data_IF_123967785121
#
_entry.id   IF_123967785121
#
_cell.length_a   1.000
_cell.length_b   1.000
_cell.length_c   1.000
_cell.angle_alpha   90.00
_cell.angle_beta   90.00
_cell.angle_gamma   90.00
#
_symmetry.space_group_name_H-M   'P 1'
#
loop_
_entity.id
_entity.type
_entity.pdbx_description
1 polymer ?
#
# COMPACT_ATOMS: atom_id res chain seq x y z
N UNK A 1 1.53 -63.43 -65.36
CA UNK A 1 1.64 -62.24 -65.41
C UNK A 1 1.36 -62.23 -64.60
N UNK A 2 0.90 -61.90 -63.33
CA UNK A 2 0.55 -60.64 -62.10
C UNK A 2 1.50 -59.55 -62.08
N UNK A 3 0.75 -58.26 -61.86
CA UNK A 3 1.16 -57.16 -61.25
C UNK A 3 0.31 -56.92 -59.86
N UNK A 4 1.04 -56.83 -59.16
CA UNK A 4 0.89 -56.12 -57.23
C UNK A 4 1.19 -54.72 -57.47
N UNK A 5 0.22 -54.56 -57.12
CA UNK A 5 0.31 -52.32 -57.00
C UNK A 5 0.31 -52.78 -55.65
N UNK A 6 1.47 -52.05 -55.02
CA UNK A 6 1.29 -51.97 -53.80
C UNK A 6 0.54 -49.93 -53.14
N UNK A 7 0.41 -50.03 -52.34
CA UNK A 7 -0.19 -48.97 -52.01
C UNK A 7 0.39 -47.83 -50.91
N UNK A 8 0.88 -46.76 -51.19
CA UNK A 8 2.19 -45.81 -50.28
C UNK A 8 0.90 -45.37 -49.19
N UNK A 9 1.19 -45.89 -48.20
CA UNK A 9 0.51 -44.95 -46.99
C UNK A 9 1.36 -43.84 -46.43
N UNK A 10 1.03 -42.74 -46.78
CA UNK A 10 1.61 -41.45 -46.41
C UNK A 10 1.04 -41.08 -45.35
N UNK A 11 2.07 -41.45 -44.02
CA UNK A 11 1.50 -40.53 -42.94
C UNK A 11 1.51 -39.09 -42.97
N UNK A 12 0.45 -38.58 -42.36
CA UNK A 12 0.35 -37.12 -41.86
C UNK A 12 0.81 -37.25 -40.81
N UNK A 13 1.88 -36.61 -40.56
CA UNK A 13 2.39 -36.35 -38.51
C UNK A 13 1.27 -34.81 -38.35
N UNK A 14 0.79 -34.60 -38.03
CA UNK A 14 0.14 -33.07 -37.69
C UNK A 14 1.33 -32.72 -36.30
N UNK A 15 2.37 -31.91 -36.39
CA UNK A 15 2.74 -31.37 -35.41
C UNK A 15 1.69 -30.32 -34.83
N UNK A 16 1.32 -31.09 -34.02
CA UNK A 16 0.53 -30.15 -32.83
C UNK A 16 1.79 -28.98 -32.06
N UNK A 17 1.68 -28.10 -32.49
CA UNK A 17 2.54 -26.45 -31.69
C UNK A 17 1.50 -26.57 -30.30
N UNK A 18 1.86 -26.99 -29.52
CA UNK A 18 1.61 -27.39 -27.90
C UNK A 18 1.92 -25.47 -27.82
N UNK A 19 0.79 -24.22 -27.23
CA UNK A 19 0.75 -23.65 -26.68
C UNK A 19 1.43 -23.45 -25.30
N UNK A 20 3.02 -23.25 -25.54
CA UNK A 20 3.75 -23.48 -24.18
C UNK A 20 2.61 -22.03 -23.74
N UNK A 21 2.07 -22.55 -22.32
CA UNK A 21 1.11 -21.84 -21.50
C UNK A 21 2.50 -21.25 -20.68
N UNK A 22 2.38 -19.70 -20.93
CA UNK A 22 3.02 -18.84 -20.55
C UNK A 22 3.21 -18.77 -18.82
N UNK A 23 4.46 -19.16 -18.28
CA UNK A 23 4.25 -19.30 -16.95
C UNK A 23 3.24 -18.20 -16.08
N UNK A 24 2.31 -18.54 -15.71
CA UNK A 24 1.21 -17.80 -14.68
C UNK A 24 2.53 -16.96 -13.66
N UNK A 25 1.49 -15.67 -13.91
CA UNK A 25 2.69 -14.84 -12.72
C UNK A 25 2.60 -14.85 -11.74
N UNK A 26 3.73 -15.91 -10.67
CA UNK A 26 3.82 -16.02 -8.97
C UNK A 26 3.67 -14.85 -8.69
N UNK A 27 2.63 -14.53 -7.85
CA UNK A 27 2.67 -13.68 -6.92
C UNK A 27 2.97 -13.69 -5.80
N UNK A 28 3.68 -12.68 -5.23
CA UNK A 28 4.38 -13.31 -3.31
C UNK A 28 2.98 -13.29 -2.30
N UNK A 29 2.84 -14.70 -1.57
CA UNK A 29 2.45 -15.08 -0.64
C UNK A 29 3.04 -15.01 1.07
N UNK A 30 2.47 -15.63 2.14
CA UNK A 30 3.00 -15.92 2.97
C UNK A 30 3.32 -17.37 3.13
N UNK A 31 4.16 -18.16 3.04
CA UNK A 31 4.35 -20.02 3.38
C UNK A 31 5.38 -19.99 4.82
N UNK A 32 4.83 -20.61 5.53
CA UNK A 32 5.76 -20.73 6.81
C UNK A 32 5.95 -19.93 7.20
N UNK A 33 5.58 -18.99 7.56
CA UNK A 33 6.10 -17.28 8.40
C UNK A 33 6.80 -16.66 7.17
N UNK A 34 7.26 -17.08 6.22
CA UNK A 34 8.20 -16.11 5.24
C UNK A 34 7.22 -16.14 3.42
N UNK A 35 8.06 -14.71 3.34
CA UNK A 35 7.24 -14.28 1.59
C UNK A 35 7.95 -15.28 0.95
N UNK A 36 7.00 -15.17 0.28
CA UNK A 36 7.94 -16.67 -1.21
C UNK A 36 6.67 -16.24 -2.57
N UNK A 37 7.41 -16.85 -3.40
CA UNK A 37 7.49 -16.08 -4.88
C UNK A 37 7.72 -14.53 -5.44
N UNK A 38 7.56 -14.41 -6.71
CA UNK A 38 8.37 -13.04 -7.34
C UNK A 38 9.66 -13.42 -7.24
N UNK A 39 9.87 -12.13 -6.57
CA UNK A 39 11.84 -11.66 -6.28
C UNK A 39 12.06 -12.09 -5.26
N UNK A 40 11.04 -12.53 -4.43
CA UNK A 40 11.23 -12.97 -2.83
C UNK A 40 11.60 -14.36 -2.72
N UNK A 41 12.64 -14.73 -3.69
CA UNK A 41 13.40 -16.02 -3.41
C UNK A 41 13.99 -16.25 -2.57
N UNK A 42 14.72 -15.46 -1.48
CA UNK A 42 15.42 -15.27 -0.55
C UNK A 42 14.78 -15.41 0.72
N UNK A 43 13.67 -15.56 0.98
CA UNK A 43 12.95 -14.63 2.04
C UNK A 43 13.15 -13.04 2.70
N UNK A 44 14.03 -12.69 2.00
CA UNK A 44 14.42 -11.22 2.41
C UNK A 44 14.74 -10.17 1.66
N UNK A 45 14.01 -9.57 1.42
CA UNK A 45 14.25 -8.27 0.66
C UNK A 45 14.07 -6.92 1.20
N UNK A 46 15.23 -6.10 0.77
CA UNK A 46 15.14 -4.76 1.11
C UNK A 46 14.14 -3.61 0.23
N UNK A 47 13.60 -2.73 0.96
CA UNK A 47 12.68 -1.54 0.20
C UNK A 47 13.11 -0.39 0.42
N UNK A 48 12.48 0.38 0.17
CA UNK A 48 12.59 1.81 0.52
C UNK A 48 10.86 2.74 0.63
N UNK A 49 10.96 3.48 1.60
CA UNK A 49 9.41 4.06 1.25
C UNK A 49 9.52 5.23 0.20
N UNK A 50 9.31 5.29 -0.71
CA UNK A 50 9.26 5.99 -2.24
C UNK A 50 7.59 6.72 -2.16
N UNK A 51 7.27 6.83 -1.16
CA UNK A 51 5.65 7.36 -1.08
C UNK A 51 5.58 8.52 -2.34
N UNK A 52 6.31 8.94 -3.07
CA UNK A 52 6.16 9.95 -3.90
C UNK A 52 6.42 9.61 -5.48
N UNK A 53 6.90 8.43 -5.81
CA UNK A 53 6.79 7.73 -6.95
C UNK A 53 5.75 7.83 -7.72
N UNK A 54 4.68 7.53 -7.61
CA UNK A 54 2.97 8.04 -8.59
C UNK A 54 3.27 9.60 -8.75
N UNK A 55 3.33 10.43 -7.91
CA UNK A 55 3.56 11.98 -8.06
C UNK A 55 4.59 12.21 -8.67
N UNK A 56 5.83 11.17 -8.28
CA UNK A 56 6.98 12.21 -9.66
C UNK A 56 6.73 11.95 -10.87
N UNK A 57 6.10 10.36 -11.09
CA UNK A 57 5.44 9.89 -12.71
C UNK A 57 4.50 11.18 -13.60
N UNK A 58 3.86 11.90 -12.54
CA UNK A 58 2.79 12.36 -13.27
C UNK A 58 3.60 13.12 -14.38
N UNK A 59 2.22 13.53 -14.87
CA UNK A 59 2.80 15.07 -16.03
C UNK A 59 2.51 15.94 -15.30
N UNK A 60 3.65 17.51 -15.93
CA UNK A 60 3.57 18.61 -15.50
C UNK A 60 4.76 19.16 -15.06
N UNK A 61 4.92 20.90 -14.11
CA UNK A 61 6.01 21.50 -13.86
C UNK A 61 6.48 20.61 -12.51
N UNK A 62 7.37 20.58 -12.30
CA UNK A 62 8.00 19.66 -11.40
C UNK A 62 8.45 17.78 -11.58
N UNK A 63 7.28 17.80 -12.29
CA UNK A 63 6.98 15.97 -12.56
C UNK A 63 8.76 15.83 -13.32
N UNK A 64 8.96 14.38 -13.18
CA UNK A 64 10.41 14.31 -14.36
C UNK A 64 10.57 12.76 -14.04
N UNK A 65 9.53 12.05 -15.59
CA UNK A 65 9.62 10.23 -15.37
C UNK A 65 11.02 10.09 -15.82
N UNK A 66 11.82 10.50 -16.28
CA UNK A 66 13.06 10.32 -16.19
C UNK A 66 14.10 10.31 -15.39
N UNK A 67 13.73 10.75 -14.28
CA UNK A 67 14.27 11.01 -13.09
C UNK A 67 13.91 9.88 -12.32
N UNK A 68 12.82 9.48 -12.23
CA UNK A 68 11.92 8.52 -12.18
C UNK A 68 12.51 7.00 -12.23
N UNK A 69 12.49 7.14 -13.68
CA UNK A 69 13.78 5.80 -14.22
C UNK A 69 15.08 5.75 -13.88
N UNK A 70 15.91 7.06 -13.22
CA UNK A 70 17.16 6.47 -13.27
C UNK A 70 16.97 6.34 -11.48
N UNK A 71 15.97 6.61 -10.84
CA UNK A 71 16.32 6.47 -9.38
C UNK A 71 15.30 4.88 -9.37
N UNK A 72 15.24 4.32 -9.83
CA UNK A 72 14.50 3.00 -10.06
C UNK A 72 16.11 1.78 -10.44
N UNK A 73 16.21 2.54 -11.36
CA UNK A 73 17.39 2.17 -11.79
C UNK A 73 18.97 1.73 -10.67
N UNK A 74 18.83 3.28 -9.86
CA UNK A 74 19.76 3.18 -9.00
C UNK A 74 19.72 2.58 -7.74
N UNK A 75 18.34 2.15 -7.38
CA UNK A 75 17.25 0.88 -6.29
C UNK A 75 18.16 -0.14 -7.05
N UNK A 76 17.66 -0.36 -7.65
CA UNK A 76 17.45 -1.53 -8.13
C UNK A 76 18.84 -2.16 -8.20
N UNK A 77 19.97 -1.29 -8.54
CA UNK A 77 21.28 -1.54 -8.39
C UNK A 77 22.03 -1.62 -7.37
N UNK A 78 21.13 -1.06 -6.46
CA UNK A 78 21.56 -1.12 -4.61
C UNK A 78 20.78 -2.52 -4.18
N UNK A 79 20.05 -3.12 -4.86
CA UNK A 79 19.83 -4.66 -4.21
C UNK A 79 18.03 -4.30 -3.80
N UNK A 80 17.92 -2.38 -3.87
CA UNK A 80 16.29 -2.65 -3.42
C UNK A 80 15.56 -2.77 -4.65
N UNK A 81 14.46 -4.24 -4.23
CA UNK A 81 13.48 -4.48 -5.10
C UNK A 81 12.59 -4.03 -4.60
N UNK A 82 11.53 -3.55 -3.51
CA UNK A 82 10.52 -3.27 -3.19
C UNK A 82 9.86 -1.64 -3.02
N UNK A 83 9.16 -1.57 -3.33
CA UNK A 83 8.74 0.00 -2.45
C UNK A 83 7.26 0.10 -2.00
N UNK A 84 7.97 1.13 -1.08
CA UNK A 84 6.44 1.60 -0.67
C UNK A 84 5.96 2.93 -1.00
N UNK A 85 4.44 2.98 -1.43
CA UNK A 85 4.22 3.59 -2.55
C UNK A 85 2.54 4.52 -1.92
N UNK A 86 2.80 5.73 -2.06
CA UNK A 86 1.04 6.53 -1.84
C UNK A 86 0.33 6.10 -2.88
N UNK A 87 -0.86 5.69 -2.95
CA UNK A 87 -1.88 5.13 -4.31
C UNK A 87 -3.03 6.56 -3.63
N UNK A 88 -3.21 7.25 -2.46
CA UNK A 88 -4.48 7.99 -1.91
C UNK A 88 -3.63 9.72 -1.94
N UNK A 89 -3.81 10.60 -2.59
CA UNK A 89 -3.63 11.86 -2.19
C UNK A 89 -5.44 13.26 -2.56
N UNK A 90 -5.67 13.42 -1.53
CA UNK A 90 -7.27 13.80 -1.86
C UNK A 90 -7.33 15.49 -1.44
N UNK A 91 -8.17 16.45 -1.81
CA UNK A 91 -8.75 17.54 -1.54
C UNK A 91 -8.10 18.07 -2.55
N UNK A 92 -7.76 19.64 -1.98
CA UNK A 92 -7.44 20.85 -2.69
C UNK A 92 -6.19 21.16 -3.10
N UNK A 93 -5.49 21.64 -4.18
CA UNK A 93 -4.08 21.70 -4.03
C UNK A 93 -4.11 23.89 -3.75
N UNK A 94 -2.52 23.59 -3.26
CA UNK A 94 -2.31 25.02 -2.44
C UNK A 94 -2.45 24.49 -0.71
N UNK A 95 -2.94 23.62 -0.40
CA UNK A 95 -2.93 23.25 1.10
C UNK A 95 -1.54 22.91 1.45
N UNK A 96 -1.43 23.80 2.81
CA UNK A 96 0.04 23.89 3.33
C UNK A 96 0.27 22.62 3.88
N UNK A 97 1.41 22.18 3.90
CA UNK A 97 2.10 20.40 4.07
C UNK A 97 1.26 19.50 3.33
N UNK A 98 0.61 19.82 2.62
CA UNK A 98 -0.33 18.66 1.61
C UNK A 98 0.75 18.32 0.55
N UNK A 99 0.82 17.36 0.02
CA UNK A 99 1.32 16.51 -0.78
C UNK A 99 0.96 16.98 -2.08
N UNK A 100 1.49 16.93 -3.35
CA UNK A 100 0.65 17.40 -4.47
C UNK A 100 1.71 16.52 -5.56
N UNK A 101 1.03 16.19 -6.96
CA UNK A 101 -0.42 16.62 -7.31
C UNK A 101 -1.44 15.55 -6.68
N UNK A 102 -2.56 16.22 -6.58
CA UNK A 102 -4.04 15.92 -5.56
C UNK A 102 -4.23 14.48 -6.58
N UNK A 103 -4.42 13.75 -6.38
CA UNK A 103 -5.07 12.44 -7.40
C UNK A 103 -6.65 12.27 -7.23
N UNK A 104 -7.19 12.61 -6.14
CA UNK A 104 -8.64 12.98 -6.06
C UNK A 104 -9.38 14.27 -5.66
N UNK A 105 -9.81 15.14 -6.59
CA UNK A 105 -9.73 16.58 -6.66
C UNK A 105 -11.08 16.99 -6.14
N UNK A 106 -12.47 15.90 -5.82
CA UNK A 106 -13.31 15.99 -4.89
C UNK A 106 -13.88 13.99 -5.46
N UNK A 107 -14.94 14.20 -4.21
CA UNK A 107 -15.80 12.76 -3.98
C UNK A 107 -15.99 11.85 -5.63
N UNK A 108 -15.11 10.90 -5.77
CA UNK A 108 -15.03 10.35 -6.99
C UNK A 108 -14.66 11.14 -8.48
N UNK A 109 -13.95 12.25 -8.22
CA UNK A 109 -13.35 12.88 -9.34
C UNK A 109 -11.90 12.94 -9.14
N UNK A 110 -11.15 11.99 -10.35
CA UNK A 110 -9.69 12.12 -9.98
C UNK A 110 -9.33 12.74 -11.18
N UNK A 111 -7.87 12.78 -10.80
CA UNK A 111 -6.74 13.77 -11.85
C UNK A 111 -6.14 12.69 -12.54
N UNK A 112 -6.75 12.41 -14.02
CA UNK A 112 -6.60 11.56 -14.98
C UNK A 112 -5.00 11.51 -15.12
N UNK A 113 -4.26 12.29 -14.77
CA UNK A 113 -3.04 12.79 -15.21
C UNK A 113 -1.79 11.94 -13.55
N UNK A 114 -2.41 12.18 -12.52
CA UNK A 114 -1.95 11.46 -11.63
C UNK A 114 -2.09 10.07 -11.23
N UNK A 115 -3.25 9.64 -11.75
CA UNK A 115 -3.55 8.18 -12.47
C UNK A 115 -3.14 7.38 -13.46
N UNK A 116 -2.62 8.29 -14.41
CA UNK A 116 -1.40 7.74 -14.99
C UNK A 116 0.17 7.92 -15.01
N UNK A 117 0.19 8.51 -13.54
CA UNK A 117 1.39 8.30 -13.19
C UNK A 117 1.80 7.38 -12.21
N UNK A 118 0.87 7.08 -11.30
CA UNK A 118 0.24 5.47 -11.02
C UNK A 118 0.91 4.29 -12.06
N UNK A 119 0.01 4.28 -13.04
CA UNK A 119 0.00 3.49 -13.78
C UNK A 119 1.56 3.34 -14.73
N UNK A 120 2.39 4.78 -15.06
CA UNK A 120 3.27 4.98 -15.73
C UNK A 120 4.59 3.95 -14.59
N UNK A 121 4.50 4.27 -12.98
CA UNK A 121 5.24 3.63 -12.22
C UNK A 121 5.46 2.05 -12.10
N UNK A 122 3.86 1.50 -12.01
CA UNK A 122 3.85 0.26 -11.87
C UNK A 122 4.40 -0.64 -13.11
N UNK A 123 4.25 0.35 -14.24
CA UNK A 123 4.86 -0.42 -15.75
C UNK A 123 6.44 -0.46 -15.45
N UNK A 124 6.87 0.66 -15.43
CA UNK A 124 8.47 0.70 -14.68
C UNK A 124 9.45 -0.03 -13.79
N UNK A 125 7.95 -0.19 -12.78
CA UNK A 125 8.28 -1.49 -12.00
C UNK A 125 8.73 -3.02 -12.47
N UNK A 126 7.43 -3.47 -13.03
CA UNK A 126 7.62 -4.37 -13.70
C UNK A 126 8.34 -4.90 -14.56
N UNK A 127 8.60 -3.69 -15.61
CA UNK A 127 10.31 -3.74 -16.23
C UNK A 127 11.45 -4.31 -15.91
N UNK A 128 12.08 -3.87 -14.25
CA UNK A 128 12.52 -4.29 -13.61
C UNK A 128 12.99 -5.08 -12.56
N UNK A 129 11.98 -6.04 -12.74
CA UNK A 129 11.37 -6.98 -11.52
C UNK A 129 11.77 -6.85 -10.52
N UNK A 130 10.54 -5.44 -10.09
CA UNK A 130 10.78 -4.62 -8.91
C UNK A 130 9.17 -4.81 -8.36
N UNK A 131 8.76 -4.14 -7.15
CA UNK A 131 7.11 -4.61 -6.63
C UNK A 131 7.36 -3.12 -5.46
N UNK A 132 5.59 -2.96 -5.93
CA UNK A 132 5.24 -2.18 -4.75
C UNK A 132 4.27 -2.73 -3.52
N UNK A 133 4.51 -1.90 -2.25
CA UNK A 133 3.55 -1.81 -1.38
C UNK A 133 2.80 -0.80 -1.75
N UNK A 134 1.55 -0.80 -2.01
CA UNK A 134 0.51 0.34 -2.23
C UNK A 134 0.00 0.39 -1.26
N UNK A 135 0.05 1.58 -0.66
CA UNK A 135 -0.97 2.14 0.81
C UNK A 135 -2.31 2.96 0.46
N UNK A 136 -3.09 2.51 0.08
CA UNK A 136 -4.84 3.47 -0.01
C UNK A 136 -5.02 4.38 0.10
N UNK A 137 -4.70 5.17 1.77
CA UNK A 137 -5.20 6.00 2.50
C UNK A 137 -3.92 6.18 3.48
N UNK A 138 -4.65 7.53 4.20
CA UNK A 138 -3.61 8.04 5.31
C UNK A 138 -4.38 7.85 6.42
N UNK A 139 -3.98 8.03 7.52
CA UNK A 139 -4.41 8.53 8.88
C UNK A 139 -4.31 10.07 9.11
N UNK A 140 -3.13 10.52 8.50
CA UNK A 140 -2.41 11.39 8.62
C UNK A 140 -2.87 12.84 7.91
N UNK A 141 -3.49 13.77 7.46
CA UNK A 141 -3.59 14.78 6.59
C UNK A 141 -2.60 15.45 5.64
N UNK A 142 -1.12 14.71 5.48
CA UNK A 142 -0.22 15.55 4.93
C UNK A 142 -0.85 14.71 3.50
N UNK A 143 -1.59 14.12 3.30
CA UNK A 143 -1.94 13.62 1.92
C UNK A 143 -3.62 13.71 1.28
N UNK A 144 -4.61 13.93 2.99
CA UNK A 144 -5.71 14.81 2.86
C UNK A 144 -6.26 13.35 3.79
N UNK A 145 -6.57 11.90 3.44
CA UNK A 145 -6.84 11.28 4.08
C UNK A 145 -8.01 10.89 4.84
N UNK A 146 -7.91 10.08 6.08
CA UNK A 146 -9.47 10.47 7.24
C UNK A 146 -9.90 11.92 7.16
N UNK A 147 -9.32 12.88 7.10
CA UNK A 147 -9.29 14.55 7.33
C UNK A 147 -9.94 14.38 6.29
N UNK A 148 -9.59 14.48 4.99
CA UNK A 148 -10.26 14.72 3.31
C UNK A 148 -11.89 14.16 3.86
N UNK A 149 -12.27 13.18 3.70
CA UNK A 149 -13.15 12.45 3.82
C UNK A 149 -14.01 13.06 4.79
N UNK A 150 -13.48 13.14 5.77
CA UNK A 150 -14.96 13.55 6.87
C UNK A 150 -15.21 14.96 6.52
N UNK A 151 -14.19 16.23 5.92
CA UNK A 151 -14.27 17.51 5.43
C UNK A 151 -15.55 16.74 4.18
N UNK A 152 -15.09 16.02 3.27
CA UNK A 152 -16.27 15.80 2.36
C UNK A 152 -17.69 15.31 2.63
N UNK A 153 -17.28 14.82 3.83
CA UNK A 153 -18.78 14.40 4.51
C UNK A 153 -19.52 15.28 5.29
N UNK A 154 -19.36 16.46 5.35
CA UNK A 154 -19.62 17.51 6.10
C UNK A 154 -19.40 18.03 7.44
N UNK A 155 -18.29 17.26 7.73
CA UNK A 155 -17.73 17.77 9.09
C UNK A 155 -17.07 18.83 9.18
N UNK A 156 -17.07 19.97 8.51
CA UNK A 156 -16.16 20.85 8.65
C UNK A 156 -14.64 21.13 7.94
N UNK A 157 -14.35 21.51 7.41
CA UNK A 157 -12.04 22.07 7.06
C UNK A 157 -11.67 20.92 8.23
N UNK A 158 -11.00 20.60 8.07
CA UNK A 158 -9.46 19.74 8.68
C UNK A 158 -8.74 20.67 9.09
N UNK A 159 -8.54 20.93 10.79
CA UNK A 159 -7.21 21.45 10.90
C UNK A 159 -6.20 20.64 10.70
N UNK A 160 -5.21 21.58 9.99
CA UNK A 160 -3.44 21.32 9.83
C UNK A 160 -3.08 21.54 11.06
N UNK A 161 -2.39 20.27 11.38
CA UNK A 161 -1.76 20.34 13.27
C UNK A 161 -0.86 21.37 13.23
N UNK A 162 0.26 21.90 12.42
CA UNK A 162 0.95 23.15 12.11
C UNK A 162 0.30 24.41 12.45
N UNK A 163 -0.67 24.70 11.85
CA UNK A 163 -1.47 26.00 12.56
C UNK A 163 -2.52 26.03 13.19
N UNK A 164 -2.94 24.99 13.55
CA UNK A 164 -4.18 24.82 14.57
C UNK A 164 -3.78 24.06 15.77
N UNK A 165 -3.03 23.24 15.82
CA UNK A 165 -2.43 22.88 17.10
C UNK A 165 -2.96 21.33 17.02
N UNK A 166 -1.56 20.08 17.46
CA UNK A 166 -2.02 18.67 17.18
C UNK A 166 -3.45 18.25 18.00
N UNK A 167 -3.58 18.76 19.15
CA UNK A 167 -5.06 18.43 19.80
C UNK A 167 -6.51 18.80 19.24
N UNK A 168 -5.97 19.38 18.38
CA UNK A 168 -7.40 20.12 17.42
C UNK A 168 -7.57 18.98 16.63
N UNK A 169 -6.63 19.08 15.55
CA UNK A 169 -6.40 17.87 14.51
C UNK A 169 -6.69 16.49 15.04
N UNK A 170 -6.10 15.89 16.25
CA UNK A 170 -6.46 15.15 17.25
C UNK A 170 -7.64 14.86 17.54
N UNK A 171 -8.78 15.54 17.68
CA UNK A 171 -10.14 16.01 18.26
C UNK A 171 -11.03 15.76 16.79
N UNK A 172 -10.46 15.68 15.39
CA UNK A 172 -11.15 16.19 14.52
C UNK A 172 -10.89 14.68 14.00
N UNK A 173 -9.61 14.10 13.91
CA UNK A 173 -9.43 13.27 13.25
C UNK A 173 -10.19 11.49 13.53
N UNK A 174 -10.49 11.91 14.86
CA UNK A 174 -10.61 11.04 15.81
C UNK A 174 -12.19 10.16 15.69
N UNK A 175 -12.79 11.45 14.77
CA UNK A 175 -14.71 11.28 14.06
C UNK A 175 -14.88 10.45 12.80
N UNK A 176 -13.68 9.96 12.39
CA UNK A 176 -13.32 8.80 11.25
C UNK A 176 -13.87 7.75 12.04
N UNK A 177 -13.45 7.21 13.34
CA UNK A 177 -13.80 6.02 13.95
C UNK A 177 -15.43 5.86 14.78
N UNK A 178 -15.63 7.16 14.74
CA UNK A 178 -16.73 7.33 15.40
C UNK A 178 -17.73 7.61 14.81
N UNK A 179 -17.89 7.40 13.18
CA UNK A 179 -18.88 7.65 12.38
C UNK A 179 -19.40 6.01 12.22
N UNK A 180 -20.37 5.94 11.93
CA UNK A 180 -20.98 4.34 11.62
C UNK A 180 -20.25 3.84 10.14
N UNK A 181 -20.48 2.52 10.17
CA UNK A 181 -20.04 2.13 8.70
C UNK A 181 -20.62 2.56 7.64
N UNK A 182 -22.01 3.09 7.48
CA UNK A 182 -22.84 3.68 6.25
C UNK A 182 -22.51 5.04 6.26
N UNK A 183 -21.80 5.78 7.05
CA UNK A 183 -21.10 7.20 7.02
C UNK A 183 -20.43 7.47 6.18
N UNK A 184 -20.80 8.75 5.17
CA UNK A 184 -20.37 9.34 3.92
C UNK A 184 -18.99 9.25 3.95
N UNK A 185 -18.16 9.86 4.80
CA UNK A 185 -16.37 9.30 4.84
C UNK A 185 -16.08 7.75 4.56
N UNK A 186 -16.67 7.02 5.62
CA UNK A 186 -16.58 5.68 5.39
C UNK A 186 -17.02 5.17 3.64
N UNK A 187 -17.95 5.36 3.43
CA UNK A 187 -18.47 4.80 2.04
C UNK A 187 -17.25 5.60 0.38
N UNK A 188 -16.87 6.97 1.22
CA UNK A 188 -16.64 7.79 -0.03
C UNK A 188 -14.60 6.86 -0.59
N UNK A 189 -14.81 6.84 0.88
CA UNK A 189 -13.11 6.17 1.19
C UNK A 189 -13.16 4.43 0.33
N UNK A 190 -14.43 3.53 0.78
CA UNK A 190 -14.61 2.38 -0.11
C UNK A 190 -14.94 2.39 -1.33
N UNK A 191 -15.57 3.60 -1.89
CA UNK A 191 -15.66 3.72 -3.03
C UNK A 191 -13.93 4.24 -3.79
N UNK A 192 -12.77 4.88 -3.41
CA UNK A 192 -11.81 5.30 -3.78
C UNK A 192 -10.66 3.76 -3.80
N UNK A 193 -11.01 2.85 -2.65
CA UNK A 193 -10.44 1.74 -2.49
C UNK A 193 -10.63 0.85 -3.79
N UNK A 194 -11.80 0.72 -4.27
CA UNK A 194 -12.92 -0.19 -5.04
C UNK A 194 -12.10 0.66 -6.69
N UNK A 195 -11.86 1.82 -7.05
CA UNK A 195 -11.78 2.49 -7.88
C UNK A 195 -10.11 2.43 -8.28
N UNK A 196 -8.98 2.17 -7.30
CA UNK A 196 -7.81 1.82 -7.30
C UNK A 196 -7.57 0.14 -7.47
N UNK A 197 -8.10 -0.82 -6.61
CA UNK A 197 -8.07 -1.95 -6.69
C UNK A 197 -8.33 -3.27 -7.96
N UNK A 198 -9.50 -2.30 -8.66
CA UNK A 198 -9.86 -2.49 -9.72
C UNK A 198 -9.54 -2.05 -10.91
N UNK A 199 -8.27 -1.29 -10.75
CA UNK A 199 -7.88 -0.40 -11.98
C UNK A 199 -7.19 -0.82 -12.78
N UNK A 200 -7.22 -0.87 -14.68
CA UNK A 200 -6.46 -1.42 -15.36
C UNK A 200 -5.13 -0.52 -15.92
N UNK A 201 -4.10 -1.10 -15.55
CA UNK A 201 -3.00 -0.15 -15.93
C UNK A 201 -2.62 0.29 -17.59
N UNK A 202 -2.83 1.28 -18.20
CA UNK A 202 -2.89 1.89 -19.31
C UNK A 202 -1.47 1.70 -20.04
N UNK A 203 -0.45 1.39 -19.10
CA UNK A 203 0.39 0.76 -20.03
C UNK A 203 0.64 -0.55 -20.57
N UNK A 204 0.62 -1.38 -19.65
CA UNK A 204 0.06 -2.66 -19.61
C UNK A 204 -0.67 -3.47 -20.25
N UNK A 205 -1.68 -2.98 -20.40
CA UNK A 205 -3.11 -3.30 -20.36
C UNK A 205 -3.86 -4.55 -19.17
N UNK A 206 -2.96 -4.85 -18.18
CA UNK A 206 -3.04 -5.59 -17.02
C UNK A 206 -3.90 -4.98 -16.03
N UNK A 207 -5.27 -5.54 -15.46
CA UNK A 207 -5.49 -5.31 -14.59
C UNK A 207 -4.64 -5.17 -12.79
N UNK A 208 -4.68 -3.93 -11.85
CA UNK A 208 -4.03 -4.53 -11.11
C UNK A 208 -3.88 -5.58 -10.40
N UNK A 209 -5.26 -5.92 -10.01
CA UNK A 209 -5.25 -7.57 -9.35
C UNK A 209 -4.67 -8.56 -10.69
N UNK A 210 -4.14 -8.72 -11.23
CA UNK A 210 -3.21 -9.46 -11.99
C UNK A 210 -2.00 -9.02 -12.27
N UNK A 211 -1.09 -7.78 -12.07
CA UNK A 211 0.00 -7.49 -11.58
C UNK A 211 0.86 -7.52 -10.71
N UNK A 212 2.16 -8.92 -11.54
CA UNK A 212 3.14 -9.61 -10.10
C UNK A 212 3.73 -8.70 -9.41
N UNK A 213 3.93 -7.08 -10.39
CA UNK A 213 4.67 -5.75 -9.89
C UNK A 213 4.01 -4.92 -8.14
N UNK A 214 2.78 -5.67 -8.15
CA UNK A 214 2.12 -5.47 -6.29
C UNK A 214 2.52 -6.54 -5.85
N UNK A 215 3.16 -5.96 -4.71
CA UNK A 215 3.66 -7.10 -3.72
C UNK A 215 2.34 -7.66 -2.99
N UNK A 216 1.59 -6.24 -2.45
CA UNK A 216 0.60 -6.11 -1.88
C UNK A 216 0.13 -4.44 -1.50
N UNK A 217 -1.60 -4.80 -0.86
CA UNK A 217 -2.01 -3.61 -0.23
C UNK A 217 -2.02 -3.39 1.19
N UNK A 218 -1.93 -2.02 1.11
CA UNK A 218 -1.93 -1.85 2.79
C UNK A 218 -3.21 -1.22 2.41
N UNK A 219 -3.95 -1.23 3.90
CA UNK A 219 -5.06 -0.79 4.08
C UNK A 219 -4.88 1.53 3.99
N UNK A 220 -4.20 1.54 4.66
CA UNK A 220 -3.32 3.09 5.13
C UNK A 220 -1.94 3.36 5.54
N UNK A 221 -1.89 4.64 5.16
CA UNK A 221 -0.48 5.00 5.64
C UNK A 221 -0.79 5.29 8.02
N UNK A 222 -0.28 4.35 8.90
CA UNK A 222 -0.55 4.47 10.03
C UNK A 222 -1.77 4.38 10.51
N UNK A 223 -3.06 3.54 10.06
CA UNK A 223 -4.15 3.52 10.47
C UNK A 223 -3.71 3.26 12.32
N UNK A 224 -4.80 4.25 12.58
CA UNK A 224 -4.59 4.32 14.41
C UNK A 224 -6.41 4.63 14.54
N UNK A 225 -6.29 4.10 15.61
CA UNK A 225 -7.66 4.18 16.65
C UNK A 225 -8.14 5.71 16.62
N UNK A 226 -7.26 6.64 17.33
CA UNK A 226 -7.66 7.81 18.30
C UNK A 226 -7.59 8.05 19.14
N UNK A 227 -8.69 7.20 19.62
CA UNK A 227 -8.60 7.09 21.51
C UNK A 227 -8.66 5.85 21.51
N UNK A 228 -8.85 5.34 23.08
CA UNK A 228 -9.56 4.25 23.60
C UNK A 228 -11.29 3.41 23.61
N UNK A 229 -11.79 4.77 23.07
CA UNK A 229 -13.49 4.66 23.01
C UNK A 229 -13.65 4.15 21.66
N UNK A 230 -12.46 4.30 20.65
CA UNK A 230 -12.27 4.19 19.27
C UNK A 230 -11.95 2.72 19.06
N UNK A 231 -11.16 2.11 20.15
CA UNK A 231 -10.60 0.47 19.73
C UNK A 231 -11.27 -0.74 18.75
N UNK A 232 -12.97 -0.36 19.22
CA UNK A 232 -13.83 -1.93 18.91
C UNK A 232 -13.96 -1.43 17.34
N UNK A 233 -14.33 0.38 17.29
CA UNK A 233 -14.53 0.53 15.88
C UNK A 233 -13.30 0.86 14.89
N UNK A 234 -12.32 1.11 15.56
CA UNK A 234 -11.51 0.76 14.55
C UNK A 234 -10.73 -0.58 14.29
N UNK A 235 -10.64 -1.64 14.99
CA UNK A 235 -10.65 -3.17 15.22
C UNK A 235 -11.94 -3.51 13.82
N UNK A 236 -13.45 -3.12 14.07
CA UNK A 236 -14.42 -3.83 12.86
C UNK A 236 -14.08 -2.46 11.50
N UNK A 237 -13.59 -1.66 11.78
CA UNK A 237 -13.25 -0.71 9.95
C UNK A 237 -12.12 -2.10 9.50
N UNK A 238 -10.91 -2.31 10.10
CA UNK A 238 -9.74 -2.66 9.38
C UNK A 238 -9.86 -4.11 9.00
N UNK A 239 -11.04 -4.86 9.79
CA UNK A 239 -11.66 -5.72 9.04
C UNK A 239 -12.62 -5.86 8.39
N UNK A 240 -13.28 -4.77 8.41
CA UNK A 240 -14.42 -4.57 6.94
C UNK A 240 -13.36 -4.44 5.87
N UNK A 241 -12.44 -3.58 6.06
CA UNK A 241 -11.70 -2.78 4.64
C UNK A 241 -10.77 -4.05 4.14
N UNK A 242 -10.30 -5.10 5.00
CA UNK A 242 -9.14 -6.32 4.70
C UNK A 242 -10.07 -7.04 3.72
N UNK A 243 -11.32 -7.10 4.02
CA UNK A 243 -12.17 -8.11 3.45
C UNK A 243 -12.85 -7.68 1.99
N UNK A 244 -12.59 -6.34 2.29
CA UNK A 244 -13.48 -5.58 1.28
C UNK A 244 -12.28 -5.58 -0.30
N UNK A 245 -10.55 -5.54 0.30
CA UNK A 245 -9.76 -5.43 -0.49
C UNK A 245 -9.44 -6.99 -1.11
N UNK A 246 -9.53 -8.48 0.09
CA UNK A 246 -9.57 -9.58 -0.66
C UNK A 246 -10.91 -9.82 -1.47
N UNK A 247 -11.57 -9.44 -1.60
CA UNK A 247 -13.24 -9.31 -2.49
C UNK A 247 -12.24 -8.67 -4.29
N UNK A 248 -12.21 -7.91 -3.82
CA UNK A 248 -11.77 -6.86 -5.28
C UNK A 248 -10.17 -7.42 -5.75
N UNK A 249 -9.57 -8.28 -4.97
CA UNK A 249 -8.32 -8.48 -5.50
C UNK A 249 -8.18 -10.38 -4.20
N UNK A 250 -8.43 -11.26 -5.03
CA UNK A 250 -7.87 -12.49 -4.33
C UNK A 250 -6.43 -12.68 -4.23
N UNK A 251 -5.64 -12.31 -5.20
CA UNK A 251 -4.40 -12.60 -5.04
C UNK A 251 -3.14 -11.82 -4.66
N UNK A 252 -3.28 -10.72 -4.17
CA UNK A 252 -2.65 -9.53 -3.47
C UNK A 252 -2.38 -10.19 -1.73
N UNK A 253 -1.22 -9.71 -1.36
CA UNK A 253 -1.61 -9.98 0.49
C UNK A 253 -1.67 -8.19 0.62
N UNK A 254 -2.70 -8.43 1.67
CA UNK A 254 -3.10 -7.37 2.63
C UNK A 254 -2.81 -6.66 3.87
N UNK A 255 -1.75 -6.18 4.40
CA UNK A 255 -1.54 -5.60 5.62
C UNK A 255 -2.31 -4.18 6.13
N UNK A 256 -1.73 -4.02 6.87
CA UNK A 256 -2.35 -2.66 8.02
C UNK A 256 -1.75 -1.60 7.57
N UNK A 257 -0.76 -1.48 7.34
CA UNK A 257 0.44 -0.20 7.41
C UNK A 257 0.45 0.83 8.62
N UNK A 258 0.33 -0.28 9.87
CA UNK A 258 0.17 0.20 10.76
C UNK A 258 1.37 0.66 11.39
N UNK A 259 1.84 1.59 12.52
CA UNK A 259 2.60 1.66 13.42
C UNK A 259 2.87 0.53 14.45
N UNK A 260 1.90 -0.63 14.41
CA UNK A 260 2.27 -1.35 15.59
C UNK A 260 1.23 -0.97 16.68
N UNK A 261 1.66 -1.01 18.16
CA UNK A 261 0.94 -0.97 19.14
C UNK A 261 0.74 0.54 19.24
N UNK A 262 1.38 1.09 19.00
CA UNK A 262 1.12 2.61 19.13
C UNK A 262 0.41 3.33 17.93
N UNK A 263 -0.14 2.08 16.90
CA UNK A 263 -1.40 2.47 16.03
C UNK A 263 -2.74 2.17 16.92
N UNK A 264 -2.20 1.55 17.86
CA UNK A 264 -3.50 0.37 18.93
C UNK A 264 -3.77 1.30 20.09
N UNK A 265 -3.22 2.72 20.15
CA UNK A 265 -2.98 3.36 21.67
C UNK A 265 -2.58 2.51 22.64
N UNK A 266 -1.59 1.67 22.69
CA UNK A 266 -0.97 0.88 23.27
C UNK A 266 -0.88 -0.26 23.48
N UNK A 267 -2.56 -0.71 22.81
CA UNK A 267 -3.05 -2.12 23.20
C UNK A 267 -2.27 -3.22 22.42
N UNK A 268 -1.20 -3.99 22.97
CA UNK A 268 -1.13 -5.14 22.45
C UNK A 268 -1.74 -6.43 21.68
N UNK A 269 -2.95 -6.36 22.93
CA UNK A 269 -4.18 -7.03 22.74
C UNK A 269 -4.52 -6.99 21.17
N UNK A 270 -5.26 -5.80 20.67
CA UNK A 270 -5.69 -5.30 20.04
C UNK A 270 -5.21 -5.02 18.75
N UNK A 271 -3.80 -5.07 18.51
CA UNK A 271 -2.65 -5.25 17.67
C UNK A 271 -2.76 -6.65 17.29
N UNK A 272 -2.74 -7.84 18.57
CA UNK A 272 -2.51 -9.17 17.96
C UNK A 272 -3.94 -9.73 17.06
N UNK A 273 -5.39 -9.42 18.05
CA UNK A 273 -6.68 -9.17 17.30
C UNK A 273 -7.06 -8.61 15.93
N UNK A 274 -6.23 -7.84 15.79
CA UNK A 274 -5.99 -7.23 13.79
C UNK A 274 -5.33 -7.94 13.29
N UNK A 275 -3.83 -8.79 13.75
CA UNK A 275 -3.54 -9.13 12.60
C UNK A 275 -3.66 -10.50 12.78
N UNK A 276 -3.91 -11.08 13.83
CA UNK A 276 -4.86 -12.70 13.50
C UNK A 276 -6.33 -12.61 12.68
N UNK A 277 -7.10 -11.25 11.90
CA UNK A 277 -7.92 -11.89 10.88
C UNK A 277 -7.52 -12.21 9.76
N UNK A 278 -8.13 -13.44 9.55
CA UNK A 278 -7.67 -14.28 8.43
C UNK A 278 -7.35 -13.65 7.14
N UNK A 279 -7.65 -11.91 6.70
CA UNK A 279 -7.98 -11.36 5.42
C UNK A 279 -6.38 -10.45 5.43
N UNK A 280 -5.58 -10.81 6.72
CA UNK A 280 -4.63 -9.90 7.29
C UNK A 280 -3.13 -10.91 7.03
N UNK A 281 -2.62 -10.91 5.60
CA UNK A 281 -1.35 -12.03 5.34
C UNK A 281 -0.28 -11.29 6.21
N UNK A 282 0.15 -10.28 6.56
CA UNK A 282 1.76 -9.93 7.13
C UNK A 282 1.42 -8.79 8.00
N UNK A 283 1.85 -8.61 9.09
CA UNK A 283 2.18 -7.58 10.12
C UNK A 283 3.33 -6.63 9.73
N UNK A 284 3.13 -5.27 9.76
CA UNK A 284 4.13 -4.06 9.38
C UNK A 284 3.84 -3.22 10.58
N UNK A 285 5.01 -3.14 11.10
CA UNK A 285 5.80 -1.45 11.96
C UNK A 285 6.10 -0.50 11.36
N UNK A 286 5.82 0.61 12.32
CA UNK A 286 6.37 1.95 11.63
C UNK A 286 7.42 2.10 12.89
N UNK A 287 8.23 2.65 13.35
CA UNK A 287 9.45 2.75 14.12
C UNK A 287 10.09 4.53 14.27
N UNK A 288 9.43 5.90 15.15
CA UNK A 288 9.72 6.43 14.91
C UNK A 288 10.68 7.10 16.55
N UNK A 289 11.79 6.85 16.68
CA UNK A 289 12.37 7.14 18.13
C UNK A 289 12.25 8.33 18.44
N UNK A 290 12.63 9.28 17.05
CA UNK A 290 12.59 10.76 17.57
C UNK A 290 10.74 11.30 17.84
N UNK A 291 10.46 10.72 16.32
CA UNK A 291 8.67 11.33 17.10
C UNK A 291 8.31 11.09 18.39
N UNK A 292 8.35 9.79 19.34
CA UNK A 292 8.02 9.01 20.14
C UNK A 292 9.01 10.13 21.07
N UNK A 293 9.48 10.73 21.23
CA UNK A 293 10.53 11.04 22.29
C UNK A 293 11.73 9.95 22.91
N UNK A 294 11.63 8.88 22.00
CA UNK A 294 13.11 8.11 22.54
C UNK A 294 14.67 8.25 22.46
N UNK A 295 14.59 9.53 21.32
CA UNK A 295 15.75 10.14 21.24
C UNK A 295 15.32 11.94 21.45
N UNK A 296 16.40 12.43 21.83
CA UNK A 296 16.28 14.03 21.05
C UNK A 296 17.09 14.57 20.85
N UNK A 297 16.94 15.49 20.23
CA UNK A 297 18.13 16.33 19.28
C UNK A 297 18.98 16.70 20.06
N UNK A 298 18.46 17.07 21.08
CA UNK A 298 19.70 17.82 22.30
C UNK A 298 20.92 16.72 22.26
N UNK A 299 20.38 15.26 22.42
CA UNK A 299 21.10 14.43 23.33
C UNK A 299 20.84 13.38 22.50
N UNK A 300 21.90 13.26 21.20
CA UNK A 300 21.62 12.00 20.37
C UNK A 300 22.00 10.97 20.56
N UNK A 301 23.43 11.53 21.16
CA UNK A 301 24.35 10.24 22.05
C UNK A 301 24.28 9.87 22.67
N UNK A 302 23.47 10.88 23.71
CA UNK A 302 23.44 9.84 25.30
C UNK A 302 21.90 9.17 25.33
N UNK A 303 21.41 9.28 24.34
CA UNK A 303 20.06 8.49 24.40
C UNK A 303 20.25 7.61 23.26
N UNK A 304 21.13 7.52 22.55
CA UNK A 304 21.52 6.18 21.40
C UNK A 304 21.03 4.77 21.52
N UNK A 305 21.82 4.50 23.27
CA UNK A 305 21.62 3.10 23.57
C UNK A 305 20.20 2.83 23.76
N UNK A 306 19.17 3.61 24.78
CA UNK A 306 18.27 3.41 25.31
C UNK A 306 16.94 3.44 24.00
N UNK A 307 17.29 4.23 23.31
CA UNK A 307 16.76 4.54 22.16
C UNK A 307 16.39 2.93 21.39
N UNK A 308 17.56 2.60 21.11
CA UNK A 308 18.37 0.94 20.79
C UNK A 308 17.34 -0.14 21.27
N UNK A 309 17.46 -0.18 22.59
CA UNK A 309 16.70 -1.03 23.75
C UNK A 309 15.22 -1.19 23.21
N UNK A 310 14.84 0.18 23.35
CA UNK A 310 13.14 0.51 23.26
C UNK A 310 12.70 0.08 21.90
N UNK A 311 13.37 0.36 20.51
CA UNK A 311 13.16 -0.23 19.60
C UNK A 311 13.26 -1.60 19.63
N UNK A 312 14.24 -2.14 19.85
CA UNK A 312 13.94 -3.92 20.04
C UNK A 312 13.26 -4.49 20.84
N UNK A 313 12.65 -3.90 22.13
CA UNK A 313 11.60 -4.60 22.47
C UNK A 313 10.19 -4.49 22.35
N UNK A 314 10.29 -3.19 21.10
CA UNK A 314 9.09 -2.69 20.39
C UNK A 314 9.02 -3.68 19.15
N UNK A 315 10.13 -4.13 18.63
CA UNK A 315 10.09 -5.12 17.11
C UNK A 315 9.37 -6.80 17.92
N UNK A 316 10.06 -6.59 19.28
CA UNK A 316 9.68 -8.29 19.58
C UNK A 316 8.27 -8.09 20.31
N UNK A 317 7.39 -7.08 20.83
CA UNK A 317 6.43 -7.36 21.14
C UNK A 317 5.24 -7.26 20.16
N UNK A 318 5.38 -6.39 18.85
CA UNK A 318 4.57 -6.53 17.57
C UNK A 318 4.96 -7.52 16.73
N UNK A 319 6.21 -8.15 16.25
CA UNK A 319 6.25 -9.41 15.46
C UNK A 319 6.65 -10.50 16.22
N UNK A 320 7.03 -10.74 17.27
CA UNK A 320 7.23 -12.20 17.96
C UNK A 320 6.37 -12.95 18.15
N UNK A 321 5.33 -12.21 18.36
CA UNK A 321 4.01 -12.80 19.17
C UNK A 321 2.84 -13.21 18.18
N UNK A 322 2.91 -12.71 17.15
CA UNK A 322 1.85 -12.76 16.04
C UNK A 322 1.71 -13.68 15.20
#
# INVERSE_FOLDING_TARGET
>A
MKHLLTPLLGALTLSLSGCQDKPQPQFIRVENGRFVGGSANSGYFVGANFWYGALLATEGPGRDRDRLCRELDRLKASGIGNLRVLVGSEGNTGVISKVEPILQTAPGVYDDRALDGLDFLMSELGKRDMQAVLYLTNAWEWSGGYSQYLEWSGRGTYPVPGLAGWDTFMAYVRQFHEAEATDSCKILLEKHIRHIVTRTNRYTGRPYREDPAIFSWQIANEPRAFSDDNKERFFAWVARTAKLIKQLDPNHMVSTGSEGEMGCEGDIGLWRRIHALPEIDYANIHIWPYNWRWISQENVGGDLTAACEKTTEYIRRCLLYT
#
